data_IF_682134838112
#
_entry.id   IF_682134838112
#
_cell.length_a   1.000
_cell.length_b   1.000
_cell.length_c   1.000
_cell.angle_alpha   90.00
_cell.angle_beta   90.00
_cell.angle_gamma   90.00
#
_symmetry.space_group_name_H-M   'P 1'
#
loop_
_entity.id
_entity.type
_entity.pdbx_description
1 polymer ?
#
# COMPACT_ATOMS: atom_id res chain seq x y z
N UNK A 1 -24.33 10.73 12.41
CA UNK A 1 -24.22 10.97 11.87
C UNK A 1 -23.56 10.14 10.59
N UNK A 2 -23.70 10.74 11.05
CA UNK A 2 -23.26 10.50 10.43
C UNK A 2 -22.43 10.39 9.69
N UNK A 3 -22.50 10.36 9.92
CA UNK A 3 -21.89 10.22 9.77
C UNK A 3 -21.17 9.74 9.80
N UNK A 4 -21.45 9.70 10.28
CA UNK A 4 -20.57 9.04 9.82
C UNK A 4 -20.74 8.12 8.92
N UNK A 5 -21.34 8.31 8.52
CA UNK A 5 -21.24 7.60 7.80
C UNK A 5 -21.23 7.29 6.82
N UNK A 6 -21.48 8.50 6.98
CA UNK A 6 -20.97 9.04 5.88
C UNK A 6 -20.03 9.60 5.87
N UNK A 7 -20.18 10.40 6.49
CA UNK A 7 -18.61 10.39 6.15
C UNK A 7 -17.83 9.32 6.28
N UNK A 8 -18.37 8.60 6.81
CA UNK A 8 -17.32 7.37 6.55
C UNK A 8 -17.28 6.68 5.41
N UNK A 9 -18.18 6.65 4.79
CA UNK A 9 -18.01 6.42 3.37
C UNK A 9 -16.80 7.26 2.02
N UNK A 10 -17.67 7.89 2.17
CA UNK A 10 -16.60 9.35 1.78
C UNK A 10 -15.14 9.49 2.28
N UNK A 11 -14.34 9.01 0.88
CA UNK A 11 -12.84 9.19 1.24
C UNK A 11 -12.08 7.76 1.52
N UNK A 12 -13.25 7.16 2.12
CA UNK A 12 -12.41 5.78 2.00
C UNK A 12 -11.93 5.23 1.07
N UNK A 13 -10.53 4.75 1.47
CA UNK A 13 -9.20 4.43 0.62
C UNK A 13 -8.97 2.67 0.76
N UNK A 14 -7.88 2.25 -0.24
CA UNK A 14 -7.41 1.23 0.14
C UNK A 14 -5.35 1.24 0.59
N UNK A 15 -5.40 0.61 1.47
CA UNK A 15 -4.06 1.21 1.39
C UNK A 15 -2.82 -0.15 1.17
N UNK A 16 -2.23 0.75 0.02
CA UNK A 16 -1.10 -0.84 -0.29
C UNK A 16 0.63 -0.41 0.28
N UNK A 17 0.87 -1.31 0.92
CA UNK A 17 3.02 -0.67 1.26
C UNK A 17 3.35 -2.46 1.52
N UNK A 18 4.54 -2.15 1.09
CA UNK A 18 5.56 -3.09 1.81
C UNK A 18 6.71 -3.17 2.81
N UNK A 19 6.34 -3.66 3.78
CA UNK A 19 7.05 -4.18 4.90
C UNK A 19 8.11 -5.05 4.87
N UNK A 20 9.28 -4.67 5.84
CA UNK A 20 9.96 -5.98 6.04
C UNK A 20 9.64 -6.60 7.24
N UNK A 21 10.28 -7.36 7.95
CA UNK A 21 9.83 -8.27 9.06
C UNK A 21 9.32 -7.10 10.66
N UNK A 22 10.10 -6.16 10.12
CA UNK A 22 10.12 -4.92 11.54
C UNK A 22 9.11 -4.22 11.23
N UNK A 23 8.09 -3.83 10.57
CA UNK A 23 7.35 -2.87 9.79
C UNK A 23 7.76 -2.02 9.19
N UNK A 24 9.33 -2.09 8.65
CA UNK A 24 10.08 -0.43 8.11
C UNK A 24 9.39 -0.60 6.69
N UNK A 25 9.83 0.63 6.18
CA UNK A 25 9.05 1.09 5.24
C UNK A 25 10.14 1.46 3.99
N UNK A 26 10.85 2.68 4.86
CA UNK A 26 11.65 3.23 3.74
C UNK A 26 13.05 3.69 4.73
N UNK A 27 14.02 4.18 4.17
CA UNK A 27 15.39 4.54 4.87
C UNK A 27 15.86 5.72 4.09
N UNK A 28 15.98 6.92 4.41
CA UNK A 28 16.95 7.87 3.65
C UNK A 28 15.93 8.66 2.39
N UNK A 29 14.45 8.54 3.26
CA UNK A 29 13.17 8.72 1.84
C UNK A 29 13.02 7.74 0.41
N UNK A 30 13.61 6.79 0.52
CA UNK A 30 13.50 5.67 -0.46
C UNK A 30 13.24 4.43 -0.36
N UNK A 31 12.91 3.64 -0.81
CA UNK A 31 11.63 2.94 -0.43
C UNK A 31 12.92 1.55 0.06
N UNK A 32 13.11 0.75 1.17
CA UNK A 32 13.92 -0.54 1.20
C UNK A 32 14.63 -1.02 0.07
N UNK A 33 13.27 -1.62 -0.90
CA UNK A 33 13.58 -2.50 -1.76
C UNK A 33 12.22 -2.49 -3.04
N UNK A 34 12.49 -3.24 -3.70
CA UNK A 34 11.44 -3.15 -5.02
C UNK A 34 11.08 -4.87 -5.64
N UNK A 35 9.94 -5.06 -6.21
CA UNK A 35 10.35 -6.49 -6.53
C UNK A 35 9.12 -6.98 -7.69
N UNK A 36 9.54 -6.89 -8.73
CA UNK A 36 8.65 -6.85 -9.87
C UNK A 36 7.49 -7.70 -9.75
N UNK A 37 7.51 -9.12 -8.94
CA UNK A 37 6.48 -10.00 -8.61
C UNK A 37 5.54 -9.25 -7.73
N UNK A 38 6.08 -8.22 -6.94
CA UNK A 38 4.89 -7.40 -6.25
C UNK A 38 4.12 -6.33 -6.96
N UNK A 39 4.73 -5.95 -7.54
CA UNK A 39 3.79 -4.79 -8.90
C UNK A 39 2.92 -5.57 -9.36
N UNK A 40 3.25 -6.79 -10.39
CA UNK A 40 2.25 -7.55 -10.97
C UNK A 40 0.91 -7.98 -10.32
N UNK A 41 1.63 -8.49 -9.04
CA UNK A 41 0.27 -9.22 -7.88
C UNK A 41 -0.38 -7.82 -7.34
N UNK A 42 -0.14 -6.68 -6.96
CA UNK A 42 -0.80 -5.40 -6.60
C UNK A 42 -1.56 -4.80 -8.19
N UNK A 43 -1.33 -4.92 -8.90
CA UNK A 43 -1.88 -4.77 -10.12
C UNK A 43 -2.94 -5.94 -10.62
N UNK A 44 -2.73 -6.75 -10.21
CA UNK A 44 -4.05 -8.14 -10.09
C UNK A 44 -5.21 -7.60 -9.02
N UNK A 45 -4.40 -7.46 -8.13
CA UNK A 45 -5.41 -7.66 -7.04
C UNK A 45 -6.50 -6.23 -6.97
N UNK A 46 -5.60 -4.85 -7.97
CA UNK A 46 -6.88 -3.83 -7.66
C UNK A 46 -7.74 -4.17 -8.79
N UNK A 47 -7.15 -4.69 -9.90
CA UNK A 47 -7.95 -4.82 -10.76
C UNK A 47 -8.09 -4.44 -11.28
N UNK A 48 -9.53 -3.48 -12.39
CA UNK A 48 -9.74 -2.46 -13.15
C UNK A 48 -9.44 -0.82 -12.66
N UNK A 49 -9.44 -1.11 -11.13
CA UNK A 49 -9.02 0.41 -10.88
C UNK A 49 -7.36 1.45 -11.11
N UNK A 50 -7.52 2.68 -10.78
CA UNK A 50 -6.54 3.24 -11.12
C UNK A 50 -5.34 2.96 -9.52
N UNK A 51 -4.59 3.13 -9.64
CA UNK A 51 -3.49 3.09 -8.53
C UNK A 51 -2.84 4.43 -7.99
N UNK A 52 -3.30 5.01 -6.87
CA UNK A 52 -2.71 6.26 -6.54
C UNK A 52 -1.36 5.94 -6.27
N UNK A 53 -0.07 7.02 -6.65
CA UNK A 53 1.24 7.03 -6.55
C UNK A 53 1.59 8.21 -6.35
N UNK A 54 2.90 8.46 -6.16
CA UNK A 54 3.25 9.95 -5.69
C UNK A 54 4.29 9.61 -7.34
N UNK A 55 4.69 10.42 -7.49
CA UNK A 55 6.17 10.64 -8.88
C UNK A 55 7.43 9.47 -8.97
N UNK A 56 8.23 9.15 -7.54
CA UNK A 56 9.22 8.62 -7.06
C UNK A 56 7.99 6.69 -7.54
N UNK A 57 7.28 6.87 -6.70
CA UNK A 57 6.83 5.53 -7.20
C UNK A 57 6.20 4.72 -8.19
N UNK A 58 5.68 6.25 -8.95
CA UNK A 58 4.98 5.75 -10.32
C UNK A 58 6.60 5.65 -11.42
N UNK A 59 7.65 5.92 -10.83
CA UNK A 59 8.84 5.29 -11.71
C UNK A 59 8.90 4.10 -11.99
N UNK A 60 9.15 3.19 -11.06
CA UNK A 60 9.24 1.52 -10.83
C UNK A 60 8.36 1.22 -12.05
N UNK A 61 7.19 1.65 -12.43
CA UNK A 61 5.82 0.97 -13.20
C UNK A 61 6.92 0.70 -14.51
N UNK A 62 6.51 0.02 -14.75
CA UNK A 62 6.74 0.05 -16.48
C UNK A 62 5.91 0.83 -17.37
N UNK A 63 6.52 0.80 -18.69
CA UNK A 63 6.14 2.15 -19.30
C UNK A 63 4.48 1.55 -19.88
N UNK A 64 4.03 0.35 -20.06
CA UNK A 64 2.54 0.34 -20.53
C UNK A 64 1.82 0.00 -19.37
N UNK A 65 2.63 0.12 -17.98
CA UNK A 65 1.06 -0.30 -16.92
C UNK A 65 1.12 1.45 -16.71
N UNK A 66 1.79 2.31 -16.72
CA UNK A 66 1.75 3.99 -17.04
C UNK A 66 0.22 4.57 -16.72
N UNK A 67 -0.55 3.85 -17.28
CA UNK A 67 -1.59 4.37 -17.53
C UNK A 67 -2.77 3.73 -16.47
N UNK A 68 -2.44 2.91 -15.74
CA UNK A 68 -2.93 2.40 -14.32
C UNK A 68 -2.95 3.55 -13.51
N UNK A 69 -1.88 3.88 -13.63
CA UNK A 69 -1.40 4.72 -12.64
C UNK A 69 -2.14 6.40 -12.49
N UNK A 70 -2.43 6.88 -11.27
CA UNK A 70 -2.73 8.54 -11.24
C UNK A 70 -1.70 8.95 -10.18
N UNK A 71 -0.86 9.73 -10.57
CA UNK A 71 0.11 10.37 -9.70
C UNK A 71 0.16 11.68 -9.49
N UNK A 72 0.19 12.16 -7.91
CA UNK A 72 -0.14 12.69 -7.51
C UNK A 72 0.33 13.37 -6.73
N UNK A 73 1.59 13.88 -5.35
CA UNK A 73 2.22 14.08 -4.55
C UNK A 73 1.39 14.25 -3.10
N UNK A 74 0.15 14.58 -3.29
CA UNK A 74 -1.32 14.30 -2.45
C UNK A 74 -1.66 13.52 -2.71
N UNK A 75 -1.43 12.03 -3.40
CA UNK A 75 -2.20 11.36 -3.60
C UNK A 75 -3.01 10.47 -2.56
N UNK A 76 -3.16 10.58 -1.11
CA UNK A 76 -3.54 10.30 -0.12
C UNK A 76 -4.99 10.71 0.18
N UNK A 77 -4.59 12.33 -0.14
CA UNK A 77 -5.41 12.89 -0.04
C UNK A 77 -6.68 12.97 -1.18
N UNK A 78 -6.42 12.86 -2.39
CA UNK A 78 -6.93 12.96 -3.45
C UNK A 78 -7.74 11.82 -3.58
N UNK A 79 -7.54 10.84 -3.35
CA UNK A 79 -8.07 9.18 -4.04
C UNK A 79 -9.62 8.94 -2.75
N UNK A 80 -10.27 8.76 -3.96
CA UNK A 80 -11.84 8.76 -3.19
C UNK A 80 -11.91 7.08 -3.05
N UNK A 81 -13.33 7.20 -2.86
CA UNK A 81 -14.00 6.24 -2.11
C UNK A 81 -13.57 4.53 -3.03
N UNK A 82 -12.90 3.75 -2.04
CA UNK A 82 -12.88 2.51 -2.61
C UNK A 82 -11.45 2.72 -3.40
N UNK A 83 -10.62 3.62 -3.37
CA UNK A 83 -9.47 3.71 -4.77
C UNK A 83 -8.21 3.55 -3.71
N UNK A 84 -7.62 2.47 -4.74
CA UNK A 84 -5.98 2.01 -3.98
C UNK A 84 -4.88 2.87 -3.95
N UNK A 85 -4.16 2.89 -3.17
CA UNK A 85 -2.60 3.95 -3.02
C UNK A 85 -1.91 3.16 -2.37
N UNK A 86 -0.73 3.50 -3.48
CA UNK A 86 0.29 2.72 -2.75
C UNK A 86 1.83 3.62 -2.68
N UNK A 87 1.44 3.37 -1.11
CA UNK A 87 2.56 4.12 0.28
C UNK A 87 3.90 3.61 -0.08
N UNK A 88 4.60 4.52 0.08
CA UNK A 88 6.32 4.38 0.22
C UNK A 88 7.18 4.62 0.83
N UNK A 89 6.26 6.22 1.19
CA UNK A 89 7.47 7.33 1.86
C UNK A 89 6.71 8.20 2.71
N UNK A 90 5.75 8.11 3.27
CA UNK A 90 5.17 8.50 4.28
C UNK A 90 4.28 7.93 4.93
N UNK A 91 3.78 8.78 6.36
CA UNK A 91 2.82 8.08 6.86
C UNK A 91 1.79 7.89 6.85
N UNK A 92 0.99 6.65 7.38
CA UNK A 92 -0.35 6.35 6.76
C UNK A 92 -1.65 6.62 8.48
N UNK A 93 -1.07 6.65 9.37
CA UNK A 93 -1.56 7.17 10.52
C UNK A 93 -2.62 7.89 10.03
N UNK A 94 -2.57 9.20 9.42
CA UNK A 94 -3.53 10.11 9.03
C UNK A 94 -4.65 9.64 8.61
N UNK A 95 -4.79 8.30 7.67
CA UNK A 95 -5.84 7.90 7.09
C UNK A 95 -6.41 6.36 7.83
N UNK A 96 -5.79 6.42 9.13
CA UNK A 96 -6.79 5.39 10.46
C UNK A 96 -8.29 5.74 10.01
N UNK A 97 -9.10 6.63 10.05
CA UNK A 97 -10.21 6.75 9.81
C UNK A 97 -11.52 6.15 8.38
N UNK A 98 -9.98 6.54 7.55
CA UNK A 98 -10.49 6.61 6.00
C UNK A 98 -9.77 5.21 5.51
N UNK A 99 -9.05 4.14 5.62
CA UNK A 99 -9.14 3.22 5.67
C UNK A 99 -9.85 2.01 5.24
N UNK A 100 -10.18 1.33 4.65
CA UNK A 100 -11.04 0.17 4.35
C UNK A 100 -10.22 -1.05 3.73
N UNK A 101 -9.42 -1.09 3.49
CA UNK A 101 -8.70 -2.36 3.43
C UNK A 101 -7.02 -1.94 3.27
N UNK A 102 -6.61 -2.71 3.85
CA UNK A 102 -5.01 -2.72 4.12
C UNK A 102 -4.46 -3.75 3.48
N UNK A 103 -3.65 -3.90 2.27
CA UNK A 103 -2.46 -4.94 2.06
C UNK A 103 -1.14 -4.83 1.94
N UNK A 104 -0.56 -5.61 2.65
CA UNK A 104 0.51 -5.54 3.26
C UNK A 104 1.53 -6.46 2.18
N UNK A 105 2.74 -5.97 1.65
CA UNK A 105 3.80 -7.12 1.10
C UNK A 105 4.88 -7.35 2.33
N UNK A 106 5.42 -8.51 2.71
CA UNK A 106 6.20 -8.31 3.62
C UNK A 106 7.37 -9.30 2.79
N UNK A 107 7.96 -8.43 2.84
CA UNK A 107 9.82 -8.64 2.57
C UNK A 107 10.28 -9.61 3.53
N UNK A 108 11.20 -10.48 3.31
CA UNK A 108 11.27 -12.16 3.28
C UNK A 108 12.80 -11.58 4.81
N UNK A 109 13.28 -10.26 4.99
CA UNK A 109 14.44 -10.11 5.65
C UNK A 109 13.82 -8.60 6.40
N UNK A 110 15.13 -7.75 7.07
CA UNK A 110 14.78 -6.77 7.51
C UNK A 110 15.64 -5.84 6.89
N UNK A 111 15.30 -4.58 6.40
CA UNK A 111 16.02 -3.42 6.13
C UNK A 111 16.23 -2.45 6.99
N UNK A 112 17.62 -1.25 6.64
CA UNK A 112 17.53 -0.35 7.47
C UNK A 112 16.13 0.64 6.99
N UNK A 113 15.88 0.95 8.48
CA UNK A 113 14.38 1.95 7.94
C UNK A 113 14.34 3.06 9.39
N UNK A 114 14.05 4.32 8.73
CA UNK A 114 13.57 5.25 9.74
C UNK A 114 12.16 5.97 9.19
N UNK A 115 11.08 5.56 8.26
CA UNK A 115 9.83 5.19 8.10
C UNK A 115 9.36 3.94 8.52
N UNK A 116 7.91 3.92 9.17
CA UNK A 116 7.94 2.53 9.60
C UNK A 116 6.26 2.07 9.44
N UNK A 117 5.75 1.35 9.10
CA UNK A 117 4.19 1.60 8.98
C UNK A 117 3.81 2.00 10.23
N UNK A 118 2.97 2.99 10.19
CA UNK A 118 2.22 3.36 11.95
C UNK A 118 1.11 3.54 11.69
N UNK A 119 -0.18 2.62 11.10
CA UNK A 119 -1.15 2.33 11.26
C UNK A 119 -1.11 1.00 12.43
N UNK A 120 -1.94 1.09 13.11
CA UNK A 120 -2.17 -0.46 14.04
C UNK A 120 -3.17 -0.44 13.52
N UNK A 121 -2.58 -2.12 13.94
CA UNK A 121 -3.55 -3.21 13.03
C UNK A 121 -4.89 -4.00 13.84
N UNK A 122 -4.53 -3.67 15.39
CA UNK A 122 -5.57 -3.89 16.29
C UNK A 122 -6.93 -3.26 15.72
N UNK A 123 -7.70 -4.37 15.95
CA UNK A 123 -9.09 -4.18 15.77
C UNK A 123 -9.43 -4.65 14.12
N UNK A 124 -8.59 -4.70 13.32
CA UNK A 124 -8.60 -5.22 12.06
C UNK A 124 -8.32 -7.08 11.91
N UNK A 125 -9.32 -7.36 10.65
CA UNK A 125 -9.43 -8.86 10.56
C UNK A 125 -7.89 -9.51 9.27
N UNK A 126 -7.10 -10.00 9.63
CA UNK A 126 -6.59 -10.94 8.70
C UNK A 126 -7.68 -11.63 7.61
N UNK A 127 -8.15 -11.19 6.50
CA UNK A 127 -9.01 -12.24 5.78
C UNK A 127 -8.51 -12.69 4.36
N UNK A 128 -7.20 -12.50 4.37
CA UNK A 128 -6.03 -13.40 3.59
C UNK A 128 -4.85 -13.22 3.35
N UNK A 129 -3.82 -14.28 3.72
CA UNK A 129 -2.89 -14.68 3.89
C UNK A 129 -2.19 -15.26 2.48
N UNK A 130 -1.26 -14.93 1.86
CA UNK A 130 -0.71 -15.72 1.19
C UNK A 130 1.07 -15.50 0.71
N UNK A 131 1.43 -16.82 0.48
CA UNK A 131 3.09 -16.48 0.60
C UNK A 131 3.16 -16.73 -0.95
N UNK A 132 4.53 -15.62 -2.08
CA UNK A 132 4.14 -16.29 -3.02
C UNK A 132 6.04 -16.07 -3.37
N UNK A 133 6.80 -16.66 -4.62
CA UNK A 133 8.18 -16.31 -4.82
C UNK A 133 8.10 -14.59 -5.24
N UNK A 134 9.38 -13.85 -4.79
CA UNK A 134 9.56 -12.90 -5.22
C UNK A 134 10.37 -12.90 -6.61
N UNK A 135 10.87 -11.79 -7.45
CA UNK A 135 11.67 -12.11 -8.75
C UNK A 135 13.02 -11.43 -7.70
N UNK A 136 12.82 -10.73 -6.76
CA UNK A 136 14.34 -10.31 -5.94
C UNK A 136 14.45 -10.52 -4.90
N UNK A 137 13.37 -11.06 -4.38
CA UNK A 137 13.95 -11.57 -2.77
C UNK A 137 12.62 -13.54 -3.41
N UNK A 138 12.97 -14.32 -1.95
CA UNK A 138 12.81 -15.53 -2.05
C UNK A 138 11.40 -16.27 -1.67
N UNK A 139 10.53 -15.31 -0.62
CA UNK A 139 9.57 -15.54 -0.27
C UNK A 139 8.80 -13.77 -0.19
N UNK A 140 8.01 -13.72 -0.70
CA UNK A 140 6.97 -12.12 -0.46
C UNK A 140 6.15 -12.63 0.34
N UNK A 141 5.21 -12.42 1.85
CA UNK A 141 3.78 -12.92 2.30
C UNK A 141 2.87 -11.47 1.62
N UNK A 142 2.06 -12.04 1.71
CA UNK A 142 0.53 -10.90 1.30
C UNK A 142 0.20 -10.95 1.73
N UNK A 143 -0.39 -9.96 2.79
CA UNK A 143 -1.48 -9.89 4.20
C UNK A 143 -2.61 -8.57 3.81
N UNK A 144 -4.00 -9.20 3.67
CA UNK A 144 -5.12 -8.48 3.53
C UNK A 144 -5.62 -8.38 4.37
N UNK A 145 -5.88 -6.83 4.90
CA UNK A 145 -6.69 -6.56 6.18
C UNK A 145 -8.17 -6.10 5.81
N UNK A 146 -9.22 -6.69 6.53
CA UNK A 146 -10.30 -5.44 6.96
C UNK A 146 -10.82 -5.36 7.98
N UNK A 147 -11.58 -4.41 8.15
CA UNK A 147 -11.95 -3.51 9.51
C UNK A 147 -12.69 -4.87 10.40
#
# INVERSE_FOLDING_TARGET
MVEKNREGREGTVILIACVDGRNGMAFNRRRQSRDRAVRADLLAEIGAARLWVNAATARQFAPEEQSRLCVDESFLEKAGPGEPCFVEDRSVAPCAGRAKRIVLYRWDRAYPADLYWDLSLEGWTLARREEFPGFSHKIITKEVYIP
#
